data_IF_453824493223
#
_entry.id   IF_453824493223
#
_cell.length_a   1.000
_cell.length_b   1.000
_cell.length_c   1.000
_cell.angle_alpha   90.00
_cell.angle_beta   90.00
_cell.angle_gamma   90.00
#
_symmetry.space_group_name_H-M   'P 1'
#
loop_
_entity.id
_entity.type
_entity.pdbx_description
1 polymer ?
#
# COMPACT_ATOMS: atom_id res chain seq x y z
N UNK A 1 0.34 -7.72 4.18
CA UNK A 1 0.92 -6.53 3.25
C UNK A 1 -0.11 -5.10 2.96
N UNK A 2 0.30 -4.15 3.65
CA UNK A 2 -0.25 -2.77 3.19
C UNK A 2 -0.54 -2.99 2.07
N UNK A 3 -1.32 -3.13 0.72
CA UNK A 3 -1.52 -2.22 -0.35
C UNK A 3 -1.54 -1.28 -0.94
N UNK A 4 -1.91 -0.40 -2.22
CA UNK A 4 -2.24 0.95 -2.44
C UNK A 4 -2.95 1.74 -1.40
N UNK A 5 -4.27 1.46 -1.27
CA UNK A 5 -5.21 2.16 -0.30
C UNK A 5 -4.59 2.75 0.88
N UNK A 6 -4.03 1.78 1.83
CA UNK A 6 -3.36 1.34 3.00
C UNK A 6 -2.42 2.31 2.97
N UNK A 7 -1.19 2.07 2.13
CA UNK A 7 -0.25 3.08 1.89
C UNK A 7 -0.76 4.81 1.74
N UNK A 8 -1.47 5.02 1.00
CA UNK A 8 -1.79 6.10 0.87
C UNK A 8 -2.42 6.78 2.35
N UNK A 9 -3.46 5.93 3.01
CA UNK A 9 -3.95 6.14 3.84
C UNK A 9 -3.30 7.17 4.99
N UNK A 10 -1.56 6.19 5.38
CA UNK A 10 -0.67 6.45 6.34
C UNK A 10 -0.11 8.00 5.22
N UNK A 11 -0.06 7.71 4.12
CA UNK A 11 0.82 8.85 3.78
C UNK A 11 -0.45 10.65 3.81
N UNK A 12 -1.62 10.36 4.17
CA UNK A 12 -2.40 11.52 4.26
C UNK A 12 -2.57 11.31 5.93
N UNK A 13 -2.58 10.60 6.54
CA UNK A 13 -2.37 10.92 8.02
C UNK A 13 -0.80 11.33 8.64
N UNK A 14 0.20 11.45 7.73
CA UNK A 14 1.43 11.45 8.21
C UNK A 14 1.92 12.83 7.72
N UNK A 15 1.38 13.58 6.55
CA UNK A 15 1.15 15.05 6.10
C UNK A 15 1.15 15.89 6.73
N UNK A 16 -0.28 16.24 7.39
CA UNK A 16 -0.18 17.29 8.37
C UNK A 16 0.81 17.51 9.38
N UNK A 17 1.34 16.19 9.91
CA UNK A 17 2.14 15.65 10.97
C UNK A 17 3.91 16.19 10.63
N UNK A 18 4.24 15.98 9.31
CA UNK A 18 5.44 15.71 8.71
C UNK A 18 5.64 16.84 7.62
N UNK A 19 4.88 17.15 6.60
CA UNK A 19 5.19 17.74 5.37
C UNK A 19 5.79 19.32 5.79
N UNK A 20 6.58 19.31 5.44
CA UNK A 20 6.80 20.74 5.36
C UNK A 20 7.82 21.20 6.54
N UNK A 21 7.60 20.66 7.34
CA UNK A 21 8.69 20.49 9.06
C UNK A 21 10.15 19.32 9.03
N UNK A 22 10.59 20.64 9.69
CA UNK A 22 11.95 19.97 10.01
C UNK A 22 12.09 18.89 10.93
N UNK A 23 12.78 17.73 10.54
CA UNK A 23 13.06 16.87 11.61
C UNK A 23 13.92 17.24 12.20
N UNK A 24 13.36 17.67 13.49
CA UNK A 24 14.44 17.69 14.72
C UNK A 24 15.38 16.93 15.47
N UNK A 25 14.59 15.57 15.29
CA UNK A 25 15.63 14.72 15.71
C UNK A 25 15.65 13.56 15.72
N UNK A 26 16.06 12.22 15.05
CA UNK A 26 15.46 10.95 14.73
C UNK A 26 16.19 10.14 15.81
N UNK A 27 15.71 9.21 16.32
CA UNK A 27 16.13 7.90 16.98
C UNK A 27 16.02 6.91 16.04
N UNK A 28 16.84 6.22 16.24
CA UNK A 28 16.60 4.96 15.82
C UNK A 28 17.29 3.92 16.62
N UNK A 29 15.97 2.97 17.38
CA UNK A 29 16.33 2.46 18.69
C UNK A 29 17.18 0.54 17.89
N UNK A 30 17.51 0.56 16.91
CA UNK A 30 18.58 -0.83 16.18
C UNK A 30 19.31 -0.30 15.06
N UNK A 31 19.75 -1.33 14.73
CA UNK A 31 20.91 -1.33 12.98
C UNK A 31 20.34 -1.46 12.19
N UNK A 32 18.73 -2.28 12.35
CA UNK A 32 18.38 -2.78 10.59
C UNK A 32 17.22 -2.56 11.20
N UNK A 33 16.63 -2.94 9.98
CA UNK A 33 14.71 -3.61 9.82
C UNK A 33 14.88 -4.78 9.30
N UNK A 34 14.22 -4.86 7.67
CA UNK A 34 14.10 -5.81 6.94
C UNK A 34 15.88 -5.85 6.51
N UNK A 35 16.01 -4.63 6.02
CA UNK A 35 17.81 -4.35 5.67
C UNK A 35 18.20 -3.29 6.32
N UNK A 36 19.63 -3.62 6.71
CA UNK A 36 20.49 -2.64 7.58
C UNK A 36 19.98 -0.76 7.02
N UNK A 37 20.00 0.20 8.19
CA UNK A 37 19.70 1.70 7.36
C UNK A 37 21.01 2.13 6.63
N UNK A 38 20.87 3.28 6.02
CA UNK A 38 21.89 3.62 5.09
C UNK A 38 23.17 4.39 6.00
N UNK A 39 24.14 4.38 5.39
CA UNK A 39 25.31 4.91 6.20
C UNK A 39 25.29 6.08 6.49
N UNK A 40 25.78 6.61 7.77
CA UNK A 40 25.11 7.78 8.46
C UNK A 40 23.64 7.97 8.21
N UNK A 41 22.51 7.24 8.30
CA UNK A 41 21.05 7.38 8.22
C UNK A 41 20.74 8.01 9.19
N UNK A 42 21.06 8.11 10.43
CA UNK A 42 20.76 9.41 11.19
C UNK A 42 21.32 10.82 10.93
N UNK A 43 22.79 11.29 10.73
CA UNK A 43 22.93 12.20 10.42
C UNK A 43 22.45 13.14 8.98
N UNK A 44 22.11 11.84 8.24
CA UNK A 44 21.56 12.54 6.62
C UNK A 44 20.23 12.96 7.03
N UNK A 45 19.36 12.66 8.03
CA UNK A 45 17.80 13.13 7.75
C UNK A 45 17.94 13.72 8.85
N UNK A 46 18.02 13.70 10.18
CA UNK A 46 18.20 14.99 10.96
C UNK A 46 18.35 16.05 10.55
N UNK A 47 17.93 17.49 11.15
CA UNK A 47 17.93 18.42 10.25
C UNK A 47 17.45 18.86 9.65
N UNK A 48 16.51 18.14 8.46
CA UNK A 48 16.43 17.69 7.45
C UNK A 48 14.72 18.38 7.45
N UNK A 49 14.65 19.62 6.39
CA UNK A 49 13.09 19.53 6.12
C UNK A 49 12.23 18.50 4.93
N UNK A 50 11.45 18.02 5.33
CA UNK A 50 10.25 17.58 4.13
C UNK A 50 9.58 18.47 3.30
N UNK A 51 10.32 18.80 2.30
CA UNK A 51 9.66 19.09 1.10
C UNK A 51 8.50 18.69 0.29
N UNK A 52 8.25 17.54 0.23
CA UNK A 52 7.21 16.48 0.18
C UNK A 52 6.91 15.11 0.58
N UNK A 53 5.53 14.87 0.56
CA UNK A 53 5.28 12.91 0.73
C UNK A 53 4.52 12.37 0.00
N UNK A 54 5.01 11.84 -0.66
CA UNK A 54 4.20 11.54 -1.94
C UNK A 54 4.37 10.25 -1.49
N UNK A 55 3.46 9.22 -2.54
CA UNK A 55 3.24 7.50 -2.45
C UNK A 55 3.85 7.00 -4.12
N UNK A 56 4.39 6.04 -4.23
CA UNK A 56 4.53 5.29 -5.00
C UNK A 56 4.36 4.06 -5.15
N UNK A 57 3.51 3.26 -5.55
CA UNK A 57 3.02 1.74 -5.25
C UNK A 57 2.82 1.48 -4.03
N UNK A 58 3.54 0.93 -3.12
CA UNK A 58 3.41 0.60 -1.96
C UNK A 58 4.37 1.24 -1.01
N UNK A 59 5.00 2.22 -1.87
CA UNK A 59 6.07 2.80 -0.76
C UNK A 59 5.82 4.20 -0.34
N UNK A 60 5.78 4.93 0.68
CA UNK A 60 6.17 6.06 0.56
C UNK A 60 7.20 6.75 0.23
N UNK A 61 7.22 7.88 -0.17
CA UNK A 61 8.09 8.60 -1.16
C UNK A 61 8.48 9.96 0.18
N UNK A 62 9.59 10.12 1.02
CA UNK A 62 9.68 11.52 1.56
C UNK A 62 11.01 12.46 0.91
N UNK A 63 10.69 13.33 0.04
CA UNK A 63 11.82 13.95 -0.12
C UNK A 63 11.89 15.23 1.23
N UNK A 64 13.50 14.95 0.98
CA UNK A 64 14.47 16.45 1.79
C UNK A 64 14.79 17.22 1.48
N UNK A 65 15.10 18.56 1.94
CA UNK A 65 15.57 19.73 1.45
C UNK A 65 17.41 19.19 1.82
N UNK A 66 17.67 17.95 2.17
CA UNK A 66 18.94 17.53 1.50
C UNK A 66 19.48 16.59 -0.10
N UNK A 67 17.93 16.85 -0.88
CA UNK A 67 18.15 16.75 -2.17
C UNK A 67 18.07 14.47 -2.37
N UNK A 68 17.88 13.98 -0.90
CA UNK A 68 17.52 13.05 -0.49
C UNK A 68 15.91 12.66 -0.76
N UNK A 69 15.82 11.64 -0.72
CA UNK A 69 14.34 11.08 -0.81
C UNK A 69 14.64 9.98 0.59
N UNK A 70 13.49 9.76 1.50
CA UNK A 70 13.42 8.93 2.78
C UNK A 70 12.41 7.91 1.94
N UNK A 71 12.90 6.95 1.38
CA UNK A 71 12.08 5.87 0.38
C UNK A 71 11.18 4.58 1.98
N UNK A 72 10.13 4.43 1.84
CA UNK A 72 10.21 3.71 3.48
C UNK A 72 8.77 2.59 2.69
N UNK A 73 8.85 1.66 3.48
CA UNK A 73 8.36 0.24 3.05
C UNK A 73 7.46 -0.53 4.21
N UNK A 74 6.36 -0.56 4.55
CA UNK A 74 5.64 -1.21 5.59
C UNK A 74 5.79 -2.69 5.79
N UNK A 75 6.18 -3.23 4.94
CA UNK A 75 6.54 -4.31 5.31
C UNK A 75 4.85 -5.41 5.58
N UNK A 76 4.56 -6.20 6.35
CA UNK A 76 3.52 -6.65 6.53
C UNK A 76 2.86 -6.31 8.05
N UNK A 77 3.32 -5.83 9.24
CA UNK A 77 2.95 -5.26 10.58
C UNK A 77 4.40 -3.78 10.43
N UNK A 78 4.46 -3.04 9.64
CA UNK A 78 5.05 -1.79 9.80
C UNK A 78 3.79 -0.75 9.70
N UNK A 79 3.68 0.02 10.67
CA UNK A 79 2.51 0.65 11.52
C UNK A 79 3.19 2.30 11.64
N UNK A 80 3.18 3.28 11.45
CA UNK A 80 2.92 4.97 12.08
C UNK A 80 2.16 5.22 13.25
N UNK A 81 2.27 6.02 14.38
CA UNK A 81 1.80 6.72 15.16
C UNK A 81 2.50 8.18 15.57
N UNK A 82 1.28 9.12 15.31
CA UNK A 82 1.61 10.63 15.62
C UNK A 82 1.67 11.09 16.90
N UNK A 83 2.33 11.42 17.63
CA UNK A 83 1.51 11.89 19.05
C UNK A 83 2.66 13.35 19.31
N UNK A 84 1.68 13.87 20.44
CA UNK A 84 2.46 15.62 20.50
C UNK A 84 0.85 16.36 20.48
N UNK A 85 0.73 18.01 20.29
CA UNK A 85 -0.07 18.74 20.49
C UNK A 85 -0.89 18.90 19.56
N UNK A 86 -2.22 18.00 19.86
CA UNK A 86 -3.52 18.56 19.06
C UNK A 86 -4.13 19.54 20.00
N UNK A 87 -5.23 20.27 19.80
CA UNK A 87 -5.99 21.11 20.93
C UNK A 87 -6.96 20.12 21.86
N UNK A 88 -6.31 19.12 21.74
CA UNK A 88 -7.23 18.21 22.85
C UNK A 88 -6.18 17.08 23.42
N UNK A 89 -5.77 17.55 24.88
CA UNK A 89 -4.95 16.32 25.86
C UNK A 89 -6.07 14.55 25.77
N UNK A 90 -6.04 14.45 24.75
CA UNK A 90 -6.68 12.93 24.57
C UNK A 90 -5.22 12.15 24.71
N UNK A 91 -4.46 11.77 25.81
CA UNK A 91 -3.37 10.72 25.08
C UNK A 91 -3.66 9.53 24.91
N UNK A 92 -3.81 9.14 23.93
CA UNK A 92 -4.57 8.02 23.32
C UNK A 92 -3.20 7.00 23.42
N UNK A 93 -3.41 6.27 23.87
CA UNK A 93 -2.33 5.02 24.24
C UNK A 93 -2.76 4.19 22.49
N UNK A 94 -1.02 4.33 21.97
CA UNK A 94 -1.56 3.70 20.37
C UNK A 94 -2.03 2.60 20.31
N UNK A 95 -1.64 2.02 21.34
CA UNK A 95 -1.61 0.24 21.57
C UNK A 95 -1.20 -0.68 20.53
N UNK A 96 0.08 -0.20 21.17
CA UNK A 96 1.95 -1.09 20.23
C UNK A 96 2.04 -0.87 21.43
N UNK A 97 3.22 -2.20 21.44
CA UNK A 97 4.66 -2.13 22.37
C UNK A 97 5.60 -1.56 21.79
N UNK A 98 5.74 -0.97 22.50
CA UNK A 98 7.21 -0.31 22.73
C UNK A 98 8.33 -0.70 22.16
N UNK A 99 8.48 -1.27 22.61
CA UNK A 99 9.42 -2.68 22.01
C UNK A 99 9.96 -3.09 20.56
N UNK A 100 8.73 -3.09 19.83
CA UNK A 100 9.25 -2.42 18.49
C UNK A 100 8.97 -1.15 17.63
N UNK A 101 9.43 0.20 18.63
CA UNK A 101 9.21 1.71 18.10
C UNK A 101 10.76 1.27 17.72
N UNK A 102 11.18 0.95 16.53
CA UNK A 102 12.34 1.26 15.93
C UNK A 102 13.04 2.76 15.33
N UNK A 103 12.08 3.36 14.92
CA UNK A 103 12.18 4.99 14.43
C UNK A 103 11.37 5.74 15.11
N UNK A 104 12.41 6.98 15.47
CA UNK A 104 11.53 7.69 15.84
C UNK A 104 11.57 8.88 15.42
N UNK A 105 10.46 9.95 14.67
CA UNK A 105 10.96 10.95 14.60
C UNK A 105 10.21 12.28 14.98
N UNK A 106 11.24 12.96 15.73
CA UNK A 106 10.65 14.18 16.29
C UNK A 106 10.51 15.34 15.43
N UNK A 107 9.49 16.27 15.10
CA UNK A 107 9.50 17.07 14.26
C UNK A 107 9.40 18.65 15.23
N UNK A 108 9.85 19.83 14.27
CA UNK A 108 10.34 20.93 14.87
C UNK A 108 9.10 21.92 15.83
N UNK A 109 8.02 20.99 16.06
CA UNK A 109 6.87 21.65 16.41
C UNK A 109 6.22 20.79 17.73
N UNK A 110 7.52 19.89 17.89
CA UNK A 110 6.93 19.03 19.26
C UNK A 110 6.34 17.80 18.85
N UNK A 111 5.91 17.71 17.58
CA UNK A 111 5.11 16.17 17.40
C UNK A 111 6.11 14.96 16.98
N UNK A 112 5.87 13.51 17.44
CA UNK A 112 6.54 12.59 17.51
C UNK A 112 5.98 12.11 16.77
N UNK A 113 6.45 11.05 15.31
CA UNK A 113 5.83 10.09 14.10
C UNK A 113 6.91 9.09 14.91
N UNK A 114 6.36 7.99 15.14
CA UNK A 114 6.74 6.76 15.49
C UNK A 114 6.27 5.50 14.50
N UNK A 115 7.65 4.94 14.06
CA UNK A 115 7.64 3.71 12.88
C UNK A 115 7.65 2.39 13.91
N UNK A 116 6.59 1.32 13.93
CA UNK A 116 6.44 0.20 15.00
C UNK A 116 6.34 -0.51 13.66
N UNK A 117 7.27 -1.78 14.08
CA UNK A 117 7.16 -2.89 13.43
C UNK A 117 7.81 -4.36 14.23
N UNK A 118 6.69 -4.80 14.30
CA UNK A 118 7.15 -6.18 15.24
C UNK A 118 7.91 -7.43 14.20
N UNK A 119 7.19 -7.60 13.42
CA UNK A 119 7.64 -8.63 12.20
C UNK A 119 8.88 -8.05 11.88
N UNK A 120 9.59 -7.03 11.56
CA UNK A 120 10.77 -6.23 10.69
C UNK A 120 11.14 -6.48 9.41
N UNK A 121 9.53 -6.32 8.83
CA UNK A 121 9.67 -6.72 7.42
C UNK A 121 9.65 -5.21 6.01
N UNK A 122 9.16 -4.22 7.32
CA UNK A 122 9.59 -2.88 6.73
C UNK A 122 11.27 -2.42 6.31
N UNK A 123 11.34 -1.37 5.91
CA UNK A 123 12.58 -1.25 5.85
C UNK A 123 12.56 0.39 5.36
N UNK A 124 13.52 0.94 5.66
CA UNK A 124 13.88 2.53 5.19
C UNK A 124 15.50 2.32 4.36
N UNK A 125 15.04 3.40 3.15
CA UNK A 125 16.48 3.60 2.45
C UNK A 125 16.50 4.71 1.90
N UNK A 126 17.60 5.50 1.53
CA UNK A 126 17.82 6.75 0.90
C UNK A 126 18.07 6.94 -0.59
N UNK A 127 17.86 7.75 -1.05
CA UNK A 127 17.83 7.73 -2.61
C UNK A 127 18.14 9.41 -3.17
N UNK A 128 19.10 9.81 -3.82
CA UNK A 128 19.12 10.84 -4.24
C UNK A 128 17.77 11.54 -5.39
N UNK A 129 16.96 12.27 -4.79
CA UNK A 129 15.64 12.74 -5.42
C UNK A 129 15.66 13.06 -6.95
N UNK A 130 16.34 13.31 -7.70
CA UNK A 130 16.82 13.44 -8.94
C UNK A 130 16.93 12.69 -9.97
N UNK A 131 17.11 11.10 -9.17
CA UNK A 131 17.13 9.77 -9.39
C UNK A 131 16.37 9.13 -9.27
N UNK A 132 15.44 9.20 -8.63
CA UNK A 132 13.85 8.60 -8.02
C UNK A 132 13.29 7.49 -8.78
N UNK A 133 13.40 7.75 -10.58
CA UNK A 133 12.83 7.14 -11.43
C UNK A 133 13.58 5.86 -11.20
N UNK A 134 15.15 5.62 -11.25
CA UNK A 134 16.04 4.73 -11.38
C UNK A 134 16.20 3.71 -9.85
N UNK A 135 15.30 3.91 -9.01
CA UNK A 135 15.33 3.28 -7.78
C UNK A 135 15.20 2.23 -7.63
N UNK A 136 15.84 0.73 -7.34
CA UNK A 136 15.99 -0.31 -8.00
C UNK A 136 14.49 -1.28 -7.87
N UNK A 137 13.73 -0.61 -6.51
CA UNK A 137 12.33 -1.17 -6.60
C UNK A 137 11.36 -0.62 -7.07
N UNK A 138 11.51 0.58 -7.63
CA UNK A 138 10.59 1.95 -8.33
C UNK A 138 10.68 1.28 -10.09
N UNK A 139 11.86 1.17 -10.57
CA UNK A 139 12.37 1.07 -12.27
C UNK A 139 11.18 0.69 -12.47
N UNK A 140 11.41 -0.66 -12.23
CA UNK A 140 10.28 -1.59 -12.94
C UNK A 140 9.19 -1.81 -12.93
N UNK A 141 8.65 -0.62 -12.32
CA UNK A 141 7.01 -0.65 -11.67
C UNK A 141 6.25 -0.39 -12.94
N UNK A 142 5.18 -0.82 -13.11
CA UNK A 142 4.19 -0.47 -13.94
C UNK A 142 3.52 0.51 -13.35
N UNK A 143 2.31 1.08 -14.47
CA UNK A 143 1.50 2.02 -14.11
C UNK A 143 0.66 2.17 -12.84
N UNK A 144 0.05 3.19 -11.90
CA UNK A 144 -0.37 2.96 -11.22
C UNK A 144 -1.91 3.04 -11.33
N UNK A 145 -2.78 2.17 -10.86
CA UNK A 145 -4.25 2.85 -10.68
C UNK A 145 -4.80 3.97 -10.65
N UNK A 146 -5.79 4.89 -11.24
CA UNK A 146 -6.06 6.09 -11.14
C UNK A 146 -5.31 7.14 -11.94
N UNK A 147 -4.19 6.93 -12.39
CA UNK A 147 -3.10 7.48 -13.32
C UNK A 147 -3.63 7.49 -14.77
N UNK A 148 -3.36 8.39 -15.25
CA UNK A 148 -2.97 9.15 -17.04
C UNK A 148 -2.89 7.87 -17.20
N UNK A 149 -1.34 6.70 -17.27
CA UNK A 149 -0.95 5.94 -17.59
C UNK A 149 -1.31 4.61 -17.54
N UNK A 150 -2.47 4.25 -16.33
CA UNK A 150 -2.99 3.47 -16.60
C UNK A 150 -4.56 3.35 -17.02
N UNK A 151 -4.59 2.54 -18.73
CA UNK A 151 -5.88 2.39 -18.81
C UNK A 151 -6.13 1.00 -19.54
N UNK A 152 -7.50 1.19 -20.03
CA UNK A 152 -7.74 -0.59 -20.85
C UNK A 152 -7.02 -1.25 -21.86
N UNK A 153 -6.30 0.18 -22.57
CA UNK A 153 -5.48 0.05 -23.85
C UNK A 153 -3.94 -0.28 -23.12
N UNK A 154 -4.19 0.23 -22.29
CA UNK A 154 -2.31 -0.18 -21.33
C UNK A 154 -2.28 -1.90 -21.40
N UNK A 155 -3.52 -1.93 -20.22
CA UNK A 155 -4.10 -3.12 -19.93
C UNK A 155 -3.95 -4.76 -20.91
N UNK A 156 -4.71 -3.92 -22.24
CA UNK A 156 -4.36 -4.93 -23.63
C UNK A 156 -3.00 -5.48 -23.89
N UNK A 157 -2.34 -4.46 -23.70
CA UNK A 157 -0.48 -4.66 -24.78
C UNK A 157 0.15 -5.16 -23.39
N UNK A 158 -0.35 -5.15 -22.16
CA UNK A 158 0.13 -5.52 -20.54
C UNK A 158 0.44 -7.01 -20.71
N UNK A 159 -0.83 -7.40 -21.02
CA UNK A 159 -1.31 -8.73 -20.90
C UNK A 159 -1.03 -9.82 -22.16
N UNK A 160 -0.58 -9.02 -23.14
CA UNK A 160 -0.47 -9.80 -24.61
C UNK A 160 0.46 -10.98 -24.36
N UNK A 161 -0.22 -11.79 -24.61
CA UNK A 161 1.16 -12.94 -24.46
C UNK A 161 1.56 -14.06 -23.19
N UNK A 162 1.05 -13.39 -22.44
CA UNK A 162 0.68 -13.35 -21.06
C UNK A 162 -0.18 -14.94 -20.44
N UNK A 163 0.37 -16.39 -20.48
CA UNK A 163 -0.45 -17.08 -20.46
C UNK A 163 -0.35 -17.25 -19.11
N UNK A 164 -0.34 -16.83 -18.31
CA UNK A 164 -0.47 -16.68 -16.31
C UNK A 164 -1.92 -16.67 -16.59
N UNK A 165 -2.36 -17.14 -14.88
CA UNK A 165 -4.04 -16.50 -14.66
C UNK A 165 -4.25 -15.45 -14.33
N UNK A 166 -4.75 -14.71 -15.32
CA UNK A 166 -5.01 -13.09 -14.95
C UNK A 166 -4.65 -12.72 -13.46
N UNK A 167 -5.17 -13.20 -12.16
CA UNK A 167 -4.92 -13.14 -10.82
C UNK A 167 -3.22 -12.89 -11.17
N UNK A 168 -2.60 -13.78 -11.23
CA UNK A 168 -1.31 -13.96 -10.96
C UNK A 168 -0.30 -12.58 -11.78
N UNK A 169 -1.06 -12.32 -12.68
CA UNK A 169 -0.48 -10.79 -13.67
C UNK A 169 -0.86 -9.77 -12.78
N UNK A 170 -1.85 -9.75 -12.92
CA UNK A 170 -2.21 -8.47 -11.89
C UNK A 170 -1.27 -8.06 -10.49
N UNK A 171 -1.14 -9.04 -9.96
CA UNK A 171 0.16 -9.23 -8.82
C UNK A 171 1.30 -8.68 -8.96
N UNK A 172 1.63 -9.30 -10.49
CA UNK A 172 3.32 -8.73 -10.61
C UNK A 172 2.94 -7.13 -10.77
N UNK A 173 3.82 -6.37 -10.29
CA UNK A 173 4.04 -5.31 -10.19
C UNK A 173 4.51 -4.72 -11.40
N UNK A 174 4.90 -4.78 -12.42
CA UNK A 174 5.24 -4.57 -13.58
C UNK A 174 4.69 -4.12 -14.35
N UNK A 175 3.15 -5.02 -14.32
CA UNK A 175 2.33 -4.96 -14.82
C UNK A 175 0.91 -3.95 -14.39
N UNK A 176 1.11 -3.75 -12.91
CA UNK A 176 0.43 -2.82 -12.74
C UNK A 176 1.03 -2.71 -11.26
N UNK A 177 1.25 -1.41 -10.82
CA UNK A 177 1.61 -1.67 -9.42
C UNK A 177 0.61 -1.21 -8.53
N UNK A 178 1.08 -1.45 -6.85
CA UNK A 178 0.26 -0.78 -5.68
C UNK A 178 -0.81 -1.90 -6.05
N UNK A 179 -1.36 -2.59 -6.61
CA UNK A 179 -2.41 -4.21 -6.85
C UNK A 179 -1.73 -5.00 -5.54
N UNK A 180 -2.61 -5.45 -4.55
CA UNK A 180 -2.48 -6.93 -4.25
C UNK A 180 -3.13 -8.09 -3.65
N UNK A 181 -3.41 -8.94 -3.06
CA UNK A 181 -4.37 -9.61 -3.04
C UNK A 181 -5.69 -9.76 -2.55
N UNK A 182 -6.10 -8.86 -2.32
CA UNK A 182 -7.48 -7.91 -1.77
C UNK A 182 -7.94 -7.19 -3.16
N UNK A 183 -7.33 -6.41 -3.62
CA UNK A 183 -8.10 -5.41 -4.42
C UNK A 183 -8.11 -6.44 -5.72
N UNK A 184 -7.14 -7.12 -6.09
CA UNK A 184 -7.35 -7.73 -7.26
C UNK A 184 -8.44 -9.15 -7.37
N UNK A 185 -8.52 -9.34 -5.90
CA UNK A 185 -9.60 -10.58 -5.74
C UNK A 185 -11.25 -9.66 -6.04
N UNK A 186 -11.36 -8.61 -5.37
CA UNK A 186 -12.19 -7.63 -5.52
C UNK A 186 -12.90 -7.05 -6.64
N UNK A 187 -11.37 -6.83 -7.76
CA UNK A 187 -11.71 -6.19 -9.14
C UNK A 187 -12.32 -7.06 -10.08
N UNK A 188 -11.39 -8.61 -9.79
CA UNK A 188 -12.06 -9.51 -10.98
C UNK A 188 -13.48 -10.01 -10.47
N UNK A 189 -14.05 -9.77 -9.30
CA UNK A 189 -15.45 -10.56 -9.29
C UNK A 189 -15.95 -9.06 -9.91
N UNK A 190 -16.07 -7.63 -9.58
CA UNK A 190 -16.76 -6.98 -10.04
C UNK A 190 -16.69 -6.45 -11.63
N UNK A 191 -15.61 -7.36 -12.17
CA UNK A 191 -15.67 -6.90 -13.64
C UNK A 191 -15.74 -8.47 -13.86
N UNK A 192 -16.53 -9.54 -12.98
CA UNK A 192 -17.14 -10.88 -13.63
C UNK A 192 -16.53 -11.63 -14.36
N UNK A 193 -14.76 -11.56 -14.17
CA UNK A 193 -13.58 -12.43 -14.86
C UNK A 193 -13.00 -13.26 -13.75
N UNK A 194 -13.33 -14.57 -14.36
CA UNK A 194 -12.45 -15.34 -13.36
C UNK A 194 -10.77 -15.56 -13.07
N UNK A 195 -10.39 -15.76 -11.82
CA UNK A 195 -9.46 -15.26 -11.24
C UNK A 195 -8.06 -16.88 -12.17
N UNK A 196 -8.80 -17.77 -12.71
CA UNK A 196 -8.11 -18.95 -13.43
C UNK A 196 -7.92 -18.36 -15.04
N UNK A 197 -8.76 -17.73 -15.14
CA UNK A 197 -8.73 -17.06 -17.07
C UNK A 197 -7.20 -16.62 -17.14
N UNK A 198 -6.80 -17.37 -18.33
CA UNK A 198 -5.36 -17.10 -18.88
C UNK A 198 -5.52 -15.39 -19.29
N UNK A 199 -4.44 -14.50 -18.74
CA UNK A 199 -4.57 -13.22 -18.67
C UNK A 199 -4.31 -12.86 -20.33
N UNK A 200 -3.37 -13.26 -21.08
CA UNK A 200 -3.93 -12.94 -22.43
C UNK A 200 -5.03 -12.82 -23.30
N UNK A 201 -6.26 -13.67 -22.32
CA UNK A 201 -7.46 -12.85 -23.25
C UNK A 201 -8.42 -12.60 -22.30
N UNK A 202 -8.07 -11.74 -22.05
CA UNK A 202 -8.44 -10.84 -21.45
C UNK A 202 -8.15 -9.49 -22.16
N UNK A 203 -9.21 -9.59 -23.16
CA UNK A 203 -8.71 -8.29 -23.94
C UNK A 203 -10.49 -7.59 -24.68
N UNK A 204 -9.84 -6.43 -24.71
CA UNK A 204 -11.29 -5.73 -25.77
C UNK A 204 -12.20 -5.39 -24.59
N UNK A 205 -13.48 -5.67 -24.54
CA UNK A 205 -14.67 -5.33 -23.75
C UNK A 205 -14.29 -5.82 -22.03
N UNK A 206 -13.14 -7.13 -21.87
CA UNK A 206 -13.22 -7.61 -20.94
C UNK A 206 -11.80 -6.46 -20.21
N UNK A 207 -10.87 -6.19 -20.82
CA UNK A 207 -9.62 -5.44 -20.30
C UNK A 207 -10.39 -4.15 -20.02
N UNK A 208 -11.72 -3.61 -20.73
CA UNK A 208 -12.22 -2.17 -20.70
C UNK A 208 -12.98 -2.36 -19.32
N UNK A 209 -13.98 -3.04 -18.94
CA UNK A 209 -14.52 -3.59 -17.42
C UNK A 209 -13.25 -4.07 -16.40
N UNK A 210 -12.18 -5.00 -16.73
CA UNK A 210 -11.35 -4.72 -15.18
C UNK A 210 -10.78 -3.50 -15.13
N UNK A 211 -10.18 -2.86 -16.20
CA UNK A 211 -9.42 -1.51 -15.94
C UNK A 211 -10.52 -0.38 -14.97
N UNK A 212 -11.30 -0.05 -15.14
CA UNK A 212 -12.65 0.42 -14.89
C UNK A 212 -13.10 0.10 -13.13
N UNK A 213 -12.80 -1.99 -13.01
CA UNK A 213 -13.31 -2.23 -11.76
C UNK A 213 -11.69 -1.75 -11.10
N UNK A 214 -10.78 -2.32 -11.55
CA UNK A 214 -9.81 -1.87 -10.78
C UNK A 214 -9.52 -0.50 -10.23
N UNK A 215 -10.09 0.64 -10.78
CA UNK A 215 -9.97 2.12 -11.17
C UNK A 215 -11.14 2.21 -9.50
N UNK A 216 -11.86 2.24 -10.09
CA UNK A 216 -13.75 2.12 -8.89
C UNK A 216 -13.14 1.19 -7.42
N UNK A 217 -12.52 -0.02 -7.09
CA UNK A 217 -12.27 -0.37 -6.34
C UNK A 217 -11.10 0.42 -5.39
N UNK A 218 -10.09 0.80 -5.79
CA UNK A 218 -8.81 1.33 -5.73
C UNK A 218 -9.50 2.92 -4.81
N UNK A 219 -10.23 3.34 -5.80
CA UNK A 219 -10.95 4.63 -5.26
C UNK A 219 -11.36 4.51 -4.28
N UNK A 220 -12.31 3.80 -3.95
CA UNK A 220 -13.45 3.41 -2.71
C UNK A 220 -12.99 3.22 -1.53
N UNK A 221 -11.52 2.23 -1.94
CA UNK A 221 -10.41 1.79 -1.02
C UNK A 221 -10.10 3.05 -0.42
N UNK A 222 -9.42 3.77 -1.25
CA UNK A 222 -8.45 5.32 -0.33
C UNK A 222 -9.60 5.90 -0.06
N UNK A 223 -11.16 6.47 -0.27
CA UNK A 223 -12.05 7.21 0.32
C UNK A 223 -12.64 6.09 1.80
N UNK A 224 -12.45 4.75 1.75
CA UNK A 224 -12.42 4.67 2.78
C UNK A 224 -11.71 3.88 3.88
N UNK A 225 -10.25 4.79 3.91
CA UNK A 225 -9.04 4.87 4.36
C UNK A 225 -8.48 3.78 4.76
N UNK A 226 -8.71 2.48 3.50
CA UNK A 226 -8.16 1.33 3.06
C UNK A 226 -9.11 0.18 4.07
N UNK A 227 -8.67 -0.85 4.03
CA UNK A 227 -8.86 -1.96 5.02
C UNK A 227 -7.75 -2.08 6.02
N UNK A 228 -8.42 -2.47 7.32
CA UNK A 228 -7.95 -2.86 8.51
C UNK A 228 -7.89 -4.52 8.34
N UNK A 229 -6.92 -5.05 8.23
CA UNK A 229 -6.64 -6.32 8.22
C UNK A 229 -5.68 -6.27 9.47
N UNK A 230 -6.19 -6.70 10.81
CA UNK A 230 -5.76 -7.49 11.70
C UNK A 230 -4.60 -6.48 12.82
N UNK A 231 -4.12 -5.52 12.26
CA UNK A 231 -2.99 -4.87 12.45
C UNK A 231 -3.07 -3.36 11.72
N UNK A 232 -3.90 -2.91 10.99
CA UNK A 232 -3.73 -2.02 10.48
C UNK A 232 -4.50 -0.83 11.41
N UNK A 233 -4.19 0.43 11.56
CA UNK A 233 -4.61 1.64 12.41
C UNK A 233 -3.99 2.80 11.51
N UNK A 234 -4.75 3.85 11.04
CA UNK A 234 -3.97 4.94 10.27
C UNK A 234 -3.46 5.44 11.52
N UNK A 235 -2.62 6.63 10.64
CA UNK A 235 -1.52 7.43 11.55
C UNK A 235 -2.34 8.55 12.49
N UNK A 236 -3.83 8.66 12.41
CA UNK A 236 -4.61 9.29 13.10
C UNK A 236 -5.39 8.32 14.22
N UNK A 237 -4.72 6.80 14.50
CA UNK A 237 -5.49 5.69 15.17
C UNK A 237 -6.58 5.45 14.27
N UNK A 238 -7.43 6.14 13.42
CA UNK A 238 -8.75 5.75 13.01
C UNK A 238 -8.34 4.23 12.17
N UNK A 239 -9.47 3.26 12.30
CA UNK A 239 -9.53 2.48 11.01
C UNK A 239 -9.93 2.62 9.92
N UNK A 240 -9.25 1.99 8.48
CA UNK A 240 -10.21 1.80 7.54
C UNK A 240 -11.24 0.52 7.86
N UNK A 241 -12.45 1.45 6.65
CA UNK A 241 -13.40 0.59 6.99
C UNK A 241 -14.02 -0.11 5.78
N UNK A 242 -12.70 -0.15 4.76
CA UNK A 242 -13.18 -1.00 3.27
C UNK A 242 -13.30 -2.87 3.26
N UNK A 243 -12.89 -2.73 4.49
CA UNK A 243 -12.89 -4.41 4.72
C UNK A 243 -14.39 -4.84 4.97
N UNK A 244 -15.40 -4.08 5.47
CA UNK A 244 -17.02 -4.04 5.42
C UNK A 244 -17.46 -4.14 4.41
N UNK A 245 -16.53 -3.55 3.26
CA UNK A 245 -16.96 -3.69 1.72
C UNK A 245 -16.47 -4.81 0.89
N UNK A 246 -15.96 -5.60 1.59
CA UNK A 246 -15.40 -6.88 0.58
C UNK A 246 -16.65 -7.99 -0.10
N UNK A 247 -16.89 -8.20 -1.18
CA UNK A 247 -17.41 -8.65 -2.03
C UNK A 247 -16.96 -10.43 -1.84
N UNK A 248 -15.77 -10.93 -2.24
CA UNK A 248 -15.19 -11.75 -2.04
C UNK A 248 -14.11 -12.16 -0.93
N UNK A 249 -13.13 -11.39 -0.82
CA UNK A 249 -11.89 -11.56 -0.31
C UNK A 249 -12.81 -12.06 1.46
N UNK A 250 -11.76 -12.75 1.74
CA UNK A 250 -12.00 -13.48 2.75
C UNK A 250 -13.23 -14.31 3.36
N UNK A 251 -14.46 -14.48 2.42
CA UNK A 251 -15.77 -14.39 3.02
C UNK A 251 -15.99 -15.95 1.79
N UNK A 252 -14.63 -16.88 2.32
CA UNK A 252 -14.80 -18.28 1.55
C UNK A 252 -16.12 -19.10 2.48
N UNK A 253 -17.10 -19.78 1.85
CA UNK A 253 -18.31 -20.11 1.71
C UNK A 253 -19.44 -19.62 2.35
N UNK A 254 -19.35 -18.10 2.66
CA UNK A 254 -20.57 -17.30 2.79
C UNK A 254 -21.13 -16.83 1.33
N UNK A 255 -22.74 -16.30 1.10
CA UNK A 255 -22.96 -16.35 0.07
C UNK A 255 -22.70 -15.50 -0.69
N UNK A 256 -22.71 -15.42 -1.84
CA UNK A 256 -22.38 -14.35 -2.95
C UNK A 256 -23.02 -13.04 -2.78
N UNK A 257 -23.03 -11.91 -2.67
CA UNK A 257 -24.44 -10.85 -2.32
C UNK A 257 -25.22 -10.91 -3.77
N UNK A 258 -24.44 -11.17 -5.19
CA UNK A 258 -25.23 -10.98 -6.22
C UNK A 258 -25.85 -12.22 -6.76
N UNK A 259 -25.62 -13.69 -6.35
CA UNK A 259 -26.17 -14.82 -6.89
C UNK A 259 -26.43 -15.91 -5.99
N UNK A 260 -25.89 -15.63 -4.56
CA UNK A 260 -26.30 -16.63 -3.61
C UNK A 260 -25.65 -17.45 -3.08
N UNK A 261 -24.82 -17.85 -4.47
CA UNK A 261 -23.73 -19.21 -4.39
C UNK A 261 -22.40 -18.86 -3.37
N UNK A 262 -21.94 -20.10 -2.68
CA UNK A 262 -20.64 -19.74 -1.62
C UNK A 262 -19.82 -19.19 -2.57
N UNK A 263 -19.08 -18.59 -1.76
CA UNK A 263 -17.17 -17.91 -2.04
C UNK A 263 -16.64 -18.82 -2.00
N UNK A 264 -16.60 -19.23 -2.92
CA UNK A 264 -14.86 -20.48 -3.25
C UNK A 264 -13.50 -19.99 -2.78
N UNK A 265 -12.98 -20.66 -2.19
CA UNK A 265 -11.35 -20.58 -2.20
C UNK A 265 -10.53 -21.30 -3.05
N UNK A 266 -9.36 -20.56 -3.31
CA UNK A 266 -8.33 -21.69 -4.15
C UNK A 266 -6.65 -20.93 -3.84
N UNK A 267 -5.83 -21.69 -3.99
CA UNK A 267 -4.53 -21.08 -4.02
C UNK A 267 -3.88 -20.85 -5.46
N UNK A 268 -3.70 -19.67 -5.62
CA UNK A 268 -2.66 -19.36 -6.92
C UNK A 268 -0.96 -18.37 -6.62
N UNK A 269 -0.67 -19.46 -7.06
CA UNK A 269 1.43 -18.62 -6.91
C UNK A 269 1.51 -18.37 -5.51
N UNK A 270 0.84 -19.38 -4.57
CA UNK A 270 1.42 -19.08 -2.99
C UNK A 270 -0.08 -18.20 -2.19
N UNK A 271 -0.80 -17.90 -3.17
CA UNK A 271 -1.68 -16.72 -2.33
C UNK A 271 -3.64 -17.32 -2.60
N UNK A 272 -4.00 -17.13 -1.56
CA UNK A 272 -5.24 -17.04 -1.02
C UNK A 272 -6.09 -16.30 -2.27
N UNK A 273 -7.41 -17.18 -2.96
CA UNK A 273 -7.86 -16.42 -3.79
C UNK A 273 -9.66 -16.54 -3.68
N UNK A 274 -10.33 -15.72 -3.89
CA UNK A 274 -11.60 -15.95 -3.15
C UNK A 274 -12.21 -14.69 -4.66
N UNK A 275 -13.58 -16.24 -4.79
CA UNK A 275 -14.00 -15.98 -6.13
C UNK A 275 -15.46 -16.69 -6.28
N UNK A 276 -16.51 -16.05 -7.22
CA UNK A 276 -18.19 -16.67 -7.32
C UNK A 276 -17.43 -17.17 -8.40
N UNK A 277 -18.20 -18.55 -8.54
CA UNK A 277 -18.26 -19.20 -9.75
C UNK A 277 -19.21 -18.73 -11.15
N UNK A 278 -20.35 -18.96 -10.14
CA UNK A 278 -21.62 -18.43 -11.18
C UNK A 278 -21.34 -16.71 -12.12
N UNK A 279 -20.76 -15.83 -10.96
CA UNK A 279 -20.48 -14.39 -11.30
C UNK A 279 -19.60 -14.39 -12.03
N UNK A 280 -17.83 -15.22 -12.18
CA UNK A 280 -16.87 -15.27 -12.35
C UNK A 280 -16.76 -15.82 -13.91
N UNK A 281 -16.30 -15.47 -15.22
CA UNK A 281 -16.24 -16.41 -16.40
C UNK A 281 -14.70 -16.25 -16.84
#
# INVERSE_FOLDING_TARGET
>A
MPELPEVETVRRGLSPAMQGKRIERLEVNRADLRFPFPPNFRERVEGARITHMGRRAKFLVTELSTEEALIMHLGMSGRFTVAGKTTADFHHDPGTNPAHDHVVFHMEDGVTVTYNDPRRFGFMELWPTEDLSSYPRIEHLGPEPLSNSFSAAYLNEALKGKAAPIKAALLDQAVIAGLGNIYVCEALFRSGISPRRKAQSVVGKRADRLARAINEVIAEAIEAGGSSISDFASASGELGYFQKQFLVYDREGAPCFTCGADIKRIVQSGRSTFYCGPCQK
#
